data_IF_830927418889
#
_entry.id   IF_830927418889
#
_cell.length_a   1.000
_cell.length_b   1.000
_cell.length_c   1.000
_cell.angle_alpha   90.00
_cell.angle_beta   90.00
_cell.angle_gamma   90.00
#
_symmetry.space_group_name_H-M   'P 1'
#
loop_
_entity.id
_entity.type
_entity.pdbx_description
1 polymer ?
#
# COMPACT_ATOMS: atom_id res chain seq x y z
N UNK A 1 -18.68 21.01 -8.23
CA UNK A 1 -18.93 21.10 -7.06
C UNK A 1 -18.03 20.90 -6.17
N UNK A 2 -17.32 21.65 -4.56
CA UNK A 2 -15.89 20.57 -4.02
C UNK A 2 -16.55 20.53 -3.00
N UNK A 3 -16.48 19.52 -2.26
CA UNK A 3 -16.87 19.63 -0.25
C UNK A 3 -16.54 20.59 0.49
N UNK A 4 -17.17 21.78 1.30
CA UNK A 4 -16.71 22.20 1.78
C UNK A 4 -15.43 21.68 2.77
N UNK A 5 -15.53 20.30 3.09
CA UNK A 5 -14.33 20.07 3.84
C UNK A 5 -13.78 18.48 3.27
N UNK A 6 -13.00 18.37 3.86
CA UNK A 6 -12.08 17.37 3.02
C UNK A 6 -13.08 15.95 3.64
N UNK A 7 -13.21 14.98 2.75
CA UNK A 7 -14.02 13.62 2.31
C UNK A 7 -13.00 12.72 3.36
N UNK A 8 -13.20 12.26 4.32
CA UNK A 8 -12.90 11.22 4.95
C UNK A 8 -12.65 9.88 4.42
N UNK A 9 -11.22 8.99 4.72
CA UNK A 9 -11.28 7.58 3.87
C UNK A 9 -12.47 6.79 4.23
N UNK A 10 -12.45 5.59 3.74
CA UNK A 10 -13.52 4.66 3.24
C UNK A 10 -14.66 5.26 2.36
N UNK A 11 -15.83 4.52 2.43
CA UNK A 11 -16.93 3.98 1.39
C UNK A 11 -18.07 5.52 1.52
N UNK A 12 -17.48 6.17 0.36
CA UNK A 12 -18.62 7.05 -0.40
C UNK A 12 -19.82 7.18 -1.55
N UNK A 13 -21.03 7.51 -1.31
CA UNK A 13 -21.63 7.25 -2.12
C UNK A 13 -22.80 8.74 -2.53
N UNK A 14 -22.31 9.60 -4.07
CA UNK A 14 -22.58 10.59 -4.58
C UNK A 14 -23.64 10.22 -5.27
N UNK A 15 -24.55 11.56 -5.27
CA UNK A 15 -25.80 11.45 -6.06
C UNK A 15 -26.17 12.86 -6.73
N UNK A 16 -26.42 13.21 -7.98
CA UNK A 16 -26.46 14.55 -8.12
C UNK A 16 -28.19 14.79 -8.37
N UNK A 17 -28.65 15.68 -7.87
CA UNK A 17 -29.93 15.63 -8.20
C UNK A 17 -29.91 17.60 -8.74
N UNK A 18 -31.22 17.25 -9.44
CA UNK A 18 -31.92 18.37 -10.07
C UNK A 18 -33.25 18.31 -9.94
N UNK A 19 -33.99 19.67 -9.95
CA UNK A 19 -35.45 19.90 -9.69
C UNK A 19 -35.59 21.03 -10.44
N UNK A 20 -36.57 20.62 -11.47
CA UNK A 20 -37.28 21.74 -12.40
C UNK A 20 -38.16 23.12 -11.96
N UNK A 21 -38.73 23.74 -12.71
CA UNK A 21 -39.55 24.81 -12.52
C UNK A 21 -40.62 24.88 -11.75
N UNK A 22 -41.28 23.60 -12.24
CA UNK A 22 -42.48 22.92 -11.45
C UNK A 22 -42.14 22.55 -10.20
N UNK A 23 -41.08 22.37 -9.56
CA UNK A 23 -40.46 21.42 -8.21
C UNK A 23 -40.11 19.79 -8.45
N UNK A 24 -40.53 19.35 -9.68
CA UNK A 24 -40.31 17.97 -9.34
C UNK A 24 -38.52 17.91 -9.77
N UNK A 25 -38.02 16.95 -8.75
CA UNK A 25 -37.36 16.37 -8.28
C UNK A 25 -36.72 15.35 -9.48
N UNK A 26 -36.03 15.16 -9.98
CA UNK A 26 -34.77 14.05 -11.03
C UNK A 26 -33.35 14.04 -9.89
N UNK A 27 -32.97 12.60 -9.91
CA UNK A 27 -31.83 12.31 -9.64
C UNK A 27 -31.25 11.26 -10.20
N UNK A 28 -29.97 11.28 -10.43
CA UNK A 28 -28.81 10.21 -11.01
C UNK A 28 -28.98 9.13 -10.35
N UNK A 29 -27.75 7.75 -10.52
CA UNK A 29 -28.30 6.58 -10.01
C UNK A 29 -26.78 6.87 -9.02
N UNK A 30 -26.44 6.01 -7.69
CA UNK A 30 -25.36 5.89 -7.07
C UNK A 30 -24.23 5.94 -7.30
N UNK A 31 -22.95 6.97 -7.26
CA UNK A 31 -22.05 6.72 -7.91
C UNK A 31 -21.25 6.30 -6.70
N UNK A 32 -20.69 5.37 -6.49
CA UNK A 32 -19.80 4.45 -4.82
C UNK A 32 -18.36 4.86 -5.20
N UNK A 33 -17.31 5.34 -4.31
CA UNK A 33 -16.05 5.78 -4.36
C UNK A 33 -15.54 5.66 -3.17
N UNK A 34 -14.83 4.76 -3.00
CA UNK A 34 -13.64 4.66 -1.60
C UNK A 34 -12.95 5.03 -1.93
N UNK A 35 -12.34 5.78 -0.77
CA UNK A 35 -11.19 7.06 -0.75
C UNK A 35 -10.47 6.47 0.20
N UNK A 36 -8.65 6.74 -0.10
CA UNK A 36 -7.63 6.10 0.72
C UNK A 36 -6.89 6.90 0.42
N UNK A 37 -6.46 7.81 1.41
CA UNK A 37 -5.89 8.87 1.71
C UNK A 37 -4.44 8.14 2.58
N UNK A 38 -4.79 7.31 3.24
CA UNK A 38 -3.53 6.43 4.07
C UNK A 38 -2.58 6.40 3.53
N UNK A 39 -1.11 6.74 3.87
CA UNK A 39 0.25 6.00 3.15
C UNK A 39 0.12 4.55 3.37
N UNK A 40 1.15 3.72 2.84
CA UNK A 40 1.54 2.45 3.20
C UNK A 40 2.05 2.77 4.56
N UNK A 41 1.98 1.09 5.46
CA UNK A 41 3.15 1.33 6.63
C UNK A 41 4.07 1.00 5.99
N UNK A 42 5.29 1.33 6.60
CA UNK A 42 6.51 -0.13 6.62
C UNK A 42 6.19 -1.09 6.53
N UNK A 43 7.05 -1.97 5.30
CA UNK A 43 6.89 -3.41 5.80
C UNK A 43 7.74 -4.21 6.77
N UNK A 44 6.23 -5.18 7.59
CA UNK A 44 7.30 -5.43 8.79
C UNK A 44 7.53 -6.90 8.46
N UNK A 45 7.80 -7.34 9.88
CA UNK A 45 8.61 -8.85 10.13
C UNK A 45 9.61 -8.81 8.80
N UNK A 46 10.74 -7.90 8.71
CA UNK A 46 11.67 -8.21 7.36
C UNK A 46 12.47 -9.36 8.00
N UNK A 47 12.67 -10.33 7.35
CA UNK A 47 14.26 -11.21 7.43
C UNK A 47 14.85 -11.29 6.25
N UNK A 48 16.29 -11.76 6.61
CA UNK A 48 16.97 -12.02 5.50
C UNK A 48 17.57 -13.41 5.95
N UNK A 49 18.21 -14.42 5.07
CA UNK A 49 18.20 -15.83 4.87
C UNK A 49 19.50 -16.32 4.07
N UNK A 50 20.36 -16.73 4.81
CA UNK A 50 21.54 -17.38 4.06
C UNK A 50 21.61 -19.28 4.03
N UNK A 51 21.68 -19.67 2.48
CA UNK A 51 21.51 -20.81 2.17
C UNK A 51 22.58 -21.32 1.79
N UNK A 52 23.69 -20.55 1.72
CA UNK A 52 25.18 -21.07 0.74
C UNK A 52 26.45 -20.88 2.73
N UNK A 53 27.40 -21.98 2.21
CA UNK A 53 28.14 -21.87 2.86
C UNK A 53 28.54 -22.50 4.08
N UNK A 54 29.06 -22.76 5.02
CA UNK A 54 29.13 -23.25 6.25
C UNK A 54 28.39 -22.41 7.53
N UNK A 55 27.76 -21.43 7.41
CA UNK A 55 27.02 -20.55 8.40
C UNK A 55 25.35 -20.26 7.11
N UNK A 56 24.69 -20.79 7.78
CA UNK A 56 23.33 -21.19 6.81
C UNK A 56 22.16 -20.04 7.68
N UNK A 57 20.87 -20.05 7.58
CA UNK A 57 19.93 -19.66 9.00
C UNK A 57 19.79 -17.94 8.54
N UNK A 58 19.02 -17.25 9.66
CA UNK A 58 18.81 -16.39 9.82
C UNK A 58 19.65 -15.23 9.63
N UNK A 59 19.70 -14.60 8.80
CA UNK A 59 20.81 -13.80 9.13
C UNK A 59 20.77 -12.19 9.88
N UNK A 60 21.19 -12.36 10.96
CA UNK A 60 20.77 -11.16 12.73
C UNK A 60 21.07 -10.07 11.86
N UNK A 61 20.53 -9.00 12.75
CA UNK A 61 20.96 -7.48 12.48
C UNK A 61 22.04 -7.33 12.55
N UNK A 62 22.65 -6.38 11.61
CA UNK A 62 24.64 -6.34 11.79
C UNK A 62 24.87 -7.44 11.35
N UNK A 63 24.69 -8.74 11.10
CA UNK A 63 24.92 -10.00 10.59
C UNK A 63 25.45 -9.74 9.38
N UNK A 64 26.84 -11.07 8.79
CA UNK A 64 26.59 -11.05 7.46
C UNK A 64 26.80 -12.54 6.82
N UNK A 65 26.76 -12.69 5.94
CA UNK A 65 26.40 -13.90 4.87
C UNK A 65 27.31 -13.86 3.70
N UNK A 66 27.85 -15.48 3.06
CA UNK A 66 28.51 -15.24 1.62
C UNK A 66 27.69 -15.72 0.92
N UNK A 67 26.17 -16.23 1.20
CA UNK A 67 25.28 -15.85 -0.08
C UNK A 67 25.01 -14.85 -0.98
N UNK A 68 25.14 -14.62 -1.82
CA UNK A 68 25.05 -13.91 -3.13
C UNK A 68 23.63 -13.77 -3.27
N UNK A 69 22.87 -14.72 -2.86
CA UNK A 69 21.00 -14.10 -3.34
C UNK A 69 20.25 -15.04 -1.97
N UNK A 70 21.18 -13.56 -0.92
CA UNK A 70 19.68 -13.96 0.09
C UNK A 70 18.71 -14.21 -0.05
N UNK A 71 17.90 -14.84 0.71
CA UNK A 71 16.31 -14.78 0.53
C UNK A 71 16.01 -13.54 1.47
N UNK A 72 14.79 -12.89 1.18
CA UNK A 72 14.34 -11.57 1.59
C UNK A 72 12.95 -11.84 2.28
N UNK A 73 12.23 -12.40 3.43
CA UNK A 73 10.57 -12.33 3.75
C UNK A 73 10.43 -11.31 4.15
N UNK A 74 9.07 -10.49 4.12
CA UNK A 74 8.35 -10.05 5.00
C UNK A 74 7.02 -9.84 4.73
N UNK A 75 6.33 -8.69 5.51
CA UNK A 75 4.68 -8.19 5.36
C UNK A 75 4.49 -6.85 4.82
N UNK A 76 3.61 -6.73 4.11
CA UNK A 76 3.05 -5.50 4.03
C UNK A 76 1.68 -5.18 3.48
N UNK A 77 0.92 -3.81 3.37
CA UNK A 77 -0.54 -3.78 3.25
C UNK A 77 -0.76 -4.34 1.68
N UNK A 78 -1.55 -5.01 1.42
CA UNK A 78 -1.97 -5.77 -0.14
C UNK A 78 -1.97 -4.56 -0.84
N UNK A 79 -1.61 -4.34 -2.23
CA UNK A 79 -1.51 -3.35 -3.30
C UNK A 79 -0.58 -2.67 -3.14
N UNK A 80 0.58 -2.93 -2.03
CA UNK A 80 1.83 -2.04 -1.87
C UNK A 80 3.01 -2.35 -2.90
N UNK A 81 4.08 -2.04 -2.80
CA UNK A 81 5.03 -2.12 -3.73
C UNK A 81 6.35 -2.15 -2.42
N UNK A 82 6.52 -3.51 -2.03
CA UNK A 82 8.05 -3.16 -0.71
C UNK A 82 9.20 -3.18 -2.25
N UNK A 83 9.75 -2.28 -1.28
CA UNK A 83 11.51 -1.84 -2.25
C UNK A 83 12.56 -2.31 -0.93
N UNK A 84 13.23 -3.18 -1.87
CA UNK A 84 14.69 -3.46 -1.28
C UNK A 84 15.77 -2.58 -1.54
N UNK A 85 16.27 -2.18 -0.65
CA UNK A 85 17.66 -1.24 -0.94
C UNK A 85 18.97 -1.83 0.06
N UNK A 86 19.86 -1.81 -0.58
CA UNK A 86 21.40 -1.38 -0.17
C UNK A 86 21.64 0.05 0.38
N UNK A 87 21.96 0.53 1.62
CA UNK A 87 21.91 1.81 1.86
C UNK A 87 20.47 2.79 0.77
N UNK A 88 21.10 3.45 0.27
CA UNK A 88 20.00 4.42 -0.63
C UNK A 88 19.66 3.99 -1.72
N UNK A 89 20.15 2.69 -2.60
CA UNK A 89 20.40 2.39 -3.78
C UNK A 89 19.04 0.70 -4.03
N UNK A 90 18.23 1.50 -4.43
CA UNK A 90 17.22 0.44 -5.07
C UNK A 90 17.50 -0.80 -5.36
N UNK A 91 17.67 -1.81 -4.96
CA UNK A 91 18.39 -3.62 -5.58
C UNK A 91 17.10 -4.25 -5.82
N UNK A 92 15.93 -3.96 -5.49
CA UNK A 92 14.84 -4.80 -5.69
C UNK A 92 13.16 -4.46 -5.60
N UNK A 93 12.04 -5.26 -6.24
CA UNK A 93 11.33 -4.45 -5.46
C UNK A 93 9.94 -5.64 -5.88
N UNK A 94 8.94 -5.63 -4.89
CA UNK A 94 8.11 -6.51 -5.16
C UNK A 94 6.45 -6.38 -5.00
N UNK A 95 4.89 -6.53 -5.17
CA UNK A 95 3.96 -6.41 -4.82
C UNK A 95 3.27 -8.00 -3.83
#
# INVERSE_FOLDING_TARGET
>A
WTPPTDLTDGPHTFVASVTDAAGNPTRTGDFRLDIDTTAPGAADDATAHDNVGPIVGLIPENGETDDSTPTFEGTGEVGDVVIIKDNDEVIGSTV
#
